data_IF_118368064270
#
_entry.id   IF_118368064270
#
_cell.length_a   1.000
_cell.length_b   1.000
_cell.length_c   1.000
_cell.angle_alpha   90.00
_cell.angle_beta   90.00
_cell.angle_gamma   90.00
#
_symmetry.space_group_name_H-M   'P 1'
#
loop_
_entity.id
_entity.type
_entity.pdbx_description
1 polymer ?
#
# COMPACT_ATOMS: atom_id res chain seq x y z
N UNK A 1 -0.94 24.88 -52.42
CA UNK A 1 -1.76 24.78 -51.52
C UNK A 1 -1.89 23.25 -51.14
N UNK A 2 -1.00 22.80 -51.02
CA UNK A 2 -0.84 21.44 -51.02
C UNK A 2 0.07 20.89 -49.46
N UNK A 3 0.63 22.07 -48.79
CA UNK A 3 1.74 21.24 -47.78
C UNK A 3 1.50 21.87 -46.57
N UNK A 4 0.28 22.43 -46.31
CA UNK A 4 -0.33 22.73 -45.10
C UNK A 4 -1.53 21.88 -44.06
N UNK A 5 -2.33 21.31 -44.89
CA UNK A 5 -2.58 19.67 -44.91
C UNK A 5 -2.06 18.37 -43.76
N UNK A 6 -0.71 18.34 -44.35
CA UNK A 6 -0.05 17.54 -43.65
C UNK A 6 0.75 17.31 -42.73
N UNK A 7 0.66 18.40 -41.79
CA UNK A 7 1.01 18.63 -40.29
C UNK A 7 -0.50 18.88 -39.07
N UNK A 8 -1.51 18.41 -39.72
CA UNK A 8 -2.87 18.37 -38.54
C UNK A 8 -3.24 17.44 -38.75
N UNK A 9 -2.39 15.45 -39.18
CA UNK A 9 -2.75 14.77 -39.44
C UNK A 9 -1.89 13.65 -38.51
N UNK A 10 -0.93 13.97 -38.25
CA UNK A 10 -0.01 13.85 -37.35
C UNK A 10 -0.22 13.82 -35.74
N UNK A 11 -1.31 14.80 -35.34
CA UNK A 11 -2.01 14.81 -33.91
C UNK A 11 -2.82 14.15 -33.28
N UNK A 12 -3.14 12.85 -33.85
CA UNK A 12 -4.06 12.44 -33.71
C UNK A 12 -4.08 10.82 -33.81
N UNK A 13 -2.99 10.35 -32.74
CA UNK A 13 -3.25 9.04 -32.12
C UNK A 13 -2.47 8.90 -30.78
N UNK A 14 -2.93 9.63 -30.15
CA UNK A 14 -2.91 9.83 -28.66
C UNK A 14 -4.05 8.95 -28.55
N UNK A 15 -3.11 7.53 -28.05
CA UNK A 15 -5.16 6.71 -27.79
C UNK A 15 -5.73 7.21 -27.03
N UNK A 16 -6.77 7.52 -26.45
CA UNK A 16 -7.63 7.76 -25.83
C UNK A 16 -7.81 7.00 -24.78
N UNK A 17 -6.70 6.96 -23.57
CA UNK A 17 -7.18 6.05 -22.29
C UNK A 17 -8.80 6.08 -22.08
N UNK A 18 -9.31 5.03 -22.11
CA UNK A 18 -10.67 5.08 -21.91
C UNK A 18 -10.96 5.30 -20.35
N UNK A 19 -12.22 6.00 -19.82
CA UNK A 19 -12.07 6.16 -18.72
C UNK A 19 -12.43 5.23 -17.80
N UNK A 20 -11.61 5.23 -16.42
CA UNK A 20 -11.35 4.49 -15.33
C UNK A 20 -10.31 4.31 -14.30
N UNK A 21 -10.38 4.28 -13.23
CA UNK A 21 -9.19 3.54 -12.13
C UNK A 21 -8.31 2.40 -12.73
N UNK A 22 -8.31 1.78 -13.78
CA UNK A 22 -8.09 0.51 -14.32
C UNK A 22 -6.99 0.67 -15.90
N UNK A 23 -6.10 0.22 -15.55
CA UNK A 23 -5.49 -0.68 -16.76
C UNK A 23 -6.23 -1.33 -17.60
N UNK A 24 -6.38 -1.12 -18.78
CA UNK A 24 -7.35 -1.86 -20.04
C UNK A 24 -6.50 -3.11 -19.86
N UNK A 25 -7.63 -3.96 -19.62
CA UNK A 25 -7.13 -5.67 -19.64
C UNK A 25 -6.34 -6.19 -21.12
N UNK A 26 -5.77 -6.42 -21.42
CA UNK A 26 -4.42 -6.73 -22.51
C UNK A 26 -5.60 -7.45 -23.50
N UNK A 27 -5.38 -7.25 -25.23
CA UNK A 27 -6.42 -7.31 -25.67
C UNK A 27 -5.86 -8.77 -26.87
N UNK A 28 -4.79 -9.02 -26.30
CA UNK A 28 -4.32 -10.35 -27.13
C UNK A 28 -3.41 -11.51 -25.68
N UNK A 29 -3.10 -12.61 -26.18
CA UNK A 29 -2.01 -13.40 -25.37
C UNK A 29 -0.61 -13.32 -25.42
N UNK A 30 0.25 -12.20 -25.88
CA UNK A 30 1.60 -11.53 -25.88
C UNK A 30 1.69 -11.50 -24.43
N UNK A 31 2.82 -12.04 -24.34
CA UNK A 31 3.92 -11.39 -22.81
C UNK A 31 5.12 -12.35 -22.89
N UNK A 32 6.20 -11.55 -22.35
CA UNK A 32 7.42 -11.64 -22.15
C UNK A 32 7.77 -12.14 -20.17
N UNK A 33 8.01 -13.39 -19.80
CA UNK A 33 8.68 -13.42 -18.76
C UNK A 33 10.00 -12.61 -18.82
N UNK A 34 10.32 -11.75 -17.94
CA UNK A 34 11.46 -11.08 -18.34
C UNK A 34 12.35 -11.53 -17.28
N UNK A 35 11.75 -11.96 -15.95
CA UNK A 35 12.57 -12.81 -14.95
C UNK A 35 12.01 -13.59 -13.66
N UNK A 36 11.91 -14.69 -13.41
CA UNK A 36 11.34 -15.48 -12.79
C UNK A 36 12.35 -15.71 -11.41
N UNK A 37 12.29 -15.97 -10.31
CA UNK A 37 12.55 -16.85 -8.97
C UNK A 37 11.76 -17.68 -8.39
N UNK A 38 11.80 -19.07 -7.99
CA UNK A 38 11.14 -19.71 -7.28
C UNK A 38 11.61 -19.56 -6.14
N UNK A 39 10.61 -18.99 -5.21
CA UNK A 39 10.68 -19.00 -3.92
C UNK A 39 9.67 -20.11 -3.12
N UNK A 40 10.88 -21.06 -2.48
CA UNK A 40 9.57 -22.19 -2.03
C UNK A 40 8.99 -23.05 -2.83
N UNK A 41 7.76 -22.84 -2.73
CA UNK A 41 6.10 -23.03 -3.53
C UNK A 41 5.68 -22.14 -4.17
N UNK A 42 6.03 -21.02 -4.33
CA UNK A 42 6.10 -19.72 -5.10
C UNK A 42 6.66 -19.16 -5.80
N UNK A 43 5.92 -18.79 -7.23
CA UNK A 43 6.77 -17.96 -8.05
C UNK A 43 6.78 -16.25 -8.17
N UNK A 44 8.23 -15.78 -8.10
CA UNK A 44 7.95 -14.76 -7.93
C UNK A 44 8.69 -13.92 -8.89
N UNK A 45 8.03 -13.34 -9.77
CA UNK A 45 8.43 -13.28 -11.84
C UNK A 45 8.15 -11.91 -11.99
N UNK A 46 8.92 -11.20 -12.85
CA UNK A 46 8.60 -9.79 -13.92
C UNK A 46 8.10 -10.70 -15.16
N UNK A 47 6.54 -9.78 -15.12
CA UNK A 47 6.62 -10.34 -16.75
C UNK A 47 5.83 -8.84 -17.07
N UNK A 48 6.86 -8.59 -18.30
CA UNK A 48 6.46 -7.54 -19.61
C UNK A 48 4.87 -8.06 -20.27
N UNK A 49 4.06 -7.63 -20.30
CA UNK A 49 2.63 -6.85 -21.40
C UNK A 49 1.86 -5.78 -21.34
N UNK A 50 1.52 -5.87 -22.62
CA UNK A 50 0.50 -4.47 -22.77
C UNK A 50 1.39 -3.12 -22.24
N UNK A 51 2.63 -3.30 -22.73
CA UNK A 51 3.67 -1.57 -22.39
C UNK A 51 3.90 -1.61 -21.03
N UNK A 52 3.55 -2.24 -19.85
CA UNK A 52 3.83 -2.48 -18.79
C UNK A 52 4.54 -4.24 -18.15
N UNK A 53 5.49 -3.25 -17.66
CA UNK A 53 6.02 -4.46 -16.53
C UNK A 53 5.43 -4.65 -15.18
N UNK A 54 5.04 -6.19 -15.00
CA UNK A 54 4.53 -6.57 -13.58
C UNK A 54 5.35 -6.97 -12.95
N UNK A 55 5.09 -7.05 -11.99
CA UNK A 55 6.04 -7.74 -10.55
C UNK A 55 4.64 -8.91 -9.84
N UNK A 56 4.80 -10.41 -10.34
CA UNK A 56 3.76 -10.94 -9.88
C UNK A 56 4.31 -11.29 -8.78
N UNK A 57 3.31 -12.26 -7.87
CA UNK A 57 3.37 -13.04 -6.42
C UNK A 57 2.50 -14.32 -6.74
N UNK A 58 2.91 -15.27 -7.27
CA UNK A 58 2.16 -16.37 -7.95
C UNK A 58 0.62 -15.80 -8.67
N UNK A 59 -0.19 -15.83 -8.36
CA UNK A 59 -1.84 -15.20 -9.38
C UNK A 59 -1.90 -13.77 -8.54
N UNK A 60 -0.72 -12.94 -7.91
CA UNK A 60 -1.30 -11.90 -7.04
C UNK A 60 -0.17 -10.50 -7.66
N UNK A 61 -0.81 -9.80 -8.57
CA UNK A 61 -0.05 -8.08 -8.89
C UNK A 61 0.37 -7.17 -7.48
N UNK A 62 1.76 -7.62 -7.31
CA UNK A 62 2.32 -7.02 -5.94
C UNK A 62 3.08 -5.48 -6.55
N UNK A 63 2.94 -5.25 -7.89
CA UNK A 63 3.21 -3.91 -8.50
C UNK A 63 3.16 -3.90 -9.86
N UNK A 64 3.63 -2.52 -10.22
CA UNK A 64 3.66 -2.80 -12.22
C UNK A 64 4.00 -1.17 -12.18
N UNK A 65 5.09 -1.29 -13.56
CA UNK A 65 5.82 -0.13 -13.98
C UNK A 65 5.23 -0.08 -15.45
N UNK A 66 5.21 1.34 -15.96
CA UNK A 66 5.21 1.44 -17.35
C UNK A 66 6.55 1.26 -18.29
N UNK A 67 6.50 0.87 -19.04
CA UNK A 67 7.42 0.11 -19.89
C UNK A 67 8.24 1.82 -20.66
N UNK A 68 7.06 2.99 -20.93
CA UNK A 68 7.28 3.93 -21.63
C UNK A 68 8.03 5.02 -20.17
N UNK A 69 9.46 5.31 -20.21
CA UNK A 69 9.89 6.15 -19.73
C UNK A 69 9.52 7.47 -19.17
N UNK A 70 8.69 8.11 -20.15
CA UNK A 70 7.55 9.24 -19.51
C UNK A 70 6.61 8.93 -18.55
N UNK A 71 6.03 7.83 -18.40
CA UNK A 71 4.84 7.41 -17.60
C UNK A 71 5.85 6.57 -16.32
N UNK A 72 6.95 6.19 -16.77
CA UNK A 72 7.80 5.21 -15.75
C UNK A 72 7.61 6.29 -14.05
N UNK A 73 7.60 7.18 -13.98
CA UNK A 73 7.25 7.62 -12.74
C UNK A 73 6.39 8.11 -12.53
N UNK A 74 5.35 7.70 -13.31
CA UNK A 74 3.64 7.47 -12.61
C UNK A 74 3.44 6.27 -12.71
N UNK A 75 2.69 6.03 -10.81
CA UNK A 75 2.19 5.12 -10.21
C UNK A 75 1.48 4.57 -10.97
N UNK A 76 1.20 3.08 -11.12
CA UNK A 76 0.24 1.89 -12.05
C UNK A 76 -1.24 2.08 -10.92
N UNK A 77 -0.99 2.17 -9.88
CA UNK A 77 -2.38 1.70 -8.63
C UNK A 77 -2.31 3.22 -8.50
N UNK A 78 -3.61 4.16 -8.32
CA UNK A 78 -3.86 5.01 -7.52
C UNK A 78 -3.77 4.87 -5.58
N UNK A 79 -4.12 4.12 -4.83
CA UNK A 79 -3.31 3.64 -4.00
C UNK A 79 -2.18 4.26 -3.59
N UNK A 80 -0.95 3.67 -4.62
CA UNK A 80 0.33 4.06 -4.65
C UNK A 80 0.57 5.46 -4.81
N UNK A 81 -0.21 6.12 -5.52
CA UNK A 81 -0.21 7.60 -5.53
C UNK A 81 -0.71 8.51 -4.71
N UNK A 82 -1.71 8.01 -4.00
CA UNK A 82 -2.17 8.34 -2.44
C UNK A 82 -1.00 8.38 -1.50
N UNK A 83 -0.16 7.31 -1.64
CA UNK A 83 0.84 7.00 -0.41
C UNK A 83 2.03 8.02 -0.77
N UNK A 84 2.24 8.00 -2.11
CA UNK A 84 3.35 9.00 -2.59
C UNK A 84 3.35 10.67 -2.02
N UNK A 85 1.67 10.61 -2.06
CA UNK A 85 1.36 12.58 -1.71
C UNK A 85 2.16 12.59 -0.20
N UNK A 86 2.57 11.56 0.79
CA UNK A 86 3.20 11.50 1.81
C UNK A 86 4.22 12.40 1.70
N UNK A 87 4.79 12.72 0.57
CA UNK A 87 5.99 13.52 0.41
C UNK A 87 5.39 14.94 0.95
N UNK A 88 4.15 15.32 0.26
CA UNK A 88 3.50 16.73 0.61
C UNK A 88 2.89 16.78 1.98
N UNK A 89 2.80 15.98 2.56
CA UNK A 89 2.79 16.58 3.62
C UNK A 89 2.79 18.26 4.49
N UNK A 90 2.02 18.70 4.92
CA UNK A 90 2.33 20.19 5.24
C UNK A 90 3.62 20.35 6.03
N UNK A 91 3.41 19.73 7.11
CA UNK A 91 4.92 19.12 7.63
C UNK A 91 5.51 17.68 6.71
N UNK A 92 6.65 18.76 6.12
CA UNK A 92 7.24 17.61 5.56
C UNK A 92 8.25 16.62 5.92
N UNK A 93 7.80 15.06 5.88
CA UNK A 93 8.69 13.97 6.66
C UNK A 93 10.11 14.34 6.37
N UNK A 94 11.06 14.34 7.20
CA UNK A 94 12.49 14.15 6.80
C UNK A 94 13.07 12.69 6.88
N UNK A 95 11.97 11.22 7.72
CA UNK A 95 12.93 10.31 7.14
C UNK A 95 11.53 9.25 7.50
N UNK A 96 11.48 8.14 6.44
CA UNK A 96 10.17 7.34 6.77
C UNK A 96 10.60 6.01 6.57
N UNK A 97 10.02 4.91 7.16
CA UNK A 97 10.11 3.29 7.13
C UNK A 97 8.64 3.36 6.26
N UNK A 98 8.98 2.18 5.37
CA UNK A 98 7.98 1.26 4.61
C UNK A 98 8.06 -0.05 4.65
N UNK A 99 6.82 -0.97 5.57
CA UNK A 99 7.27 -2.00 5.45
C UNK A 99 6.00 -2.87 4.43
N UNK A 100 6.91 -3.97 3.55
CA UNK A 100 6.07 -4.61 2.10
C UNK A 100 6.94 -3.53 1.01
N UNK A 101 7.53 -3.88 -0.04
CA UNK A 101 8.21 -3.11 -0.98
C UNK A 101 7.40 -3.00 -2.19
N UNK A 102 6.66 -4.01 -2.89
CA UNK A 102 6.57 -4.62 -4.15
C UNK A 102 7.22 -4.05 -5.39
N UNK A 103 6.86 -2.73 -6.13
CA UNK A 103 8.25 -2.89 -7.21
C UNK A 103 9.04 -1.62 -6.52
N UNK A 104 8.73 -0.99 -5.33
CA UNK A 104 9.66 0.14 -4.82
C UNK A 104 9.01 1.13 -5.27
N UNK A 105 7.57 1.89 -5.26
CA UNK A 105 7.47 3.01 -6.48
C UNK A 105 6.82 3.35 -5.27
N UNK A 106 6.79 3.72 -3.99
CA UNK A 106 6.51 4.69 -3.01
C UNK A 106 8.32 4.77 -2.54
N UNK A 107 8.86 4.20 -1.92
CA UNK A 107 9.81 4.26 -1.28
C UNK A 107 10.86 4.55 -1.94
N UNK A 108 11.14 4.56 -3.38
CA UNK A 108 11.95 5.42 -4.47
C UNK A 108 11.29 6.77 -4.74
N UNK A 109 10.28 6.80 -4.38
CA UNK A 109 9.64 8.15 -4.74
C UNK A 109 10.10 8.91 -3.79
N UNK A 110 9.81 8.70 -2.59
CA UNK A 110 10.28 9.35 -1.49
C UNK A 110 11.53 9.44 -1.42
N UNK A 111 12.41 8.40 -1.83
CA UNK A 111 14.10 8.76 -1.77
C UNK A 111 14.14 10.07 -2.89
N UNK A 112 13.84 10.12 -4.29
CA UNK A 112 13.61 10.93 -4.84
C UNK A 112 13.35 12.34 -4.83
N UNK A 113 12.49 12.49 -3.77
CA UNK A 113 12.13 13.20 -2.92
C UNK A 113 12.73 14.23 -1.76
N UNK A 114 14.40 13.83 -1.71
CA UNK A 114 15.04 13.88 -0.52
C UNK A 114 14.16 13.27 0.59
N UNK A 115 13.96 12.55 0.53
CA UNK A 115 12.84 11.37 1.96
C UNK A 115 13.36 9.90 2.63
N UNK A 116 15.25 9.90 3.05
CA UNK A 116 15.41 9.01 3.10
C UNK A 116 14.47 7.83 3.80
N UNK A 117 13.93 6.87 3.29
CA UNK A 117 13.30 6.14 3.13
C UNK A 117 14.29 4.79 3.49
N UNK A 118 13.69 3.87 4.84
CA UNK A 118 14.12 2.28 4.88
C UNK A 118 12.38 1.79 4.62
N UNK A 119 13.05 0.38 4.11
CA UNK A 119 12.46 -0.94 3.82
C UNK A 119 12.57 -2.03 4.56
N UNK A 120 11.25 -2.93 4.82
CA UNK A 120 11.10 -3.93 5.38
C UNK A 120 10.13 -4.89 4.48
N UNK A 121 10.85 -5.95 4.02
CA UNK A 121 10.40 -6.97 3.18
C UNK A 121 10.75 -8.22 3.38
N UNK A 122 9.65 -9.11 3.27
CA UNK A 122 9.68 -10.20 3.88
C UNK A 122 10.82 -11.34 2.69
N UNK A 123 10.61 -10.97 0.99
CA UNK A 123 11.07 -12.11 0.56
C UNK A 123 12.17 -11.24 -0.19
N UNK A 124 12.94 -11.92 0.06
CA UNK A 124 14.64 -11.53 -1.09
C UNK A 124 14.28 -11.44 -2.61
N UNK A 125 13.63 -12.45 -2.98
CA UNK A 125 13.04 -12.84 -4.60
C UNK A 125 12.12 -10.96 -5.01
N UNK A 126 11.21 -10.72 -3.82
CA UNK A 126 10.96 -9.22 -4.65
C UNK A 126 11.69 -7.99 -4.31
N UNK A 127 12.74 -8.12 -3.43
CA UNK A 127 13.70 -7.37 -3.13
C UNK A 127 14.60 -7.13 -4.47
N UNK A 128 15.34 -8.06 -4.44
CA UNK A 128 15.78 -8.90 -6.05
C UNK A 128 15.27 -8.22 -6.78
N UNK A 129 13.76 -8.24 -7.33
CA UNK A 129 12.84 -8.13 -8.22
C UNK A 129 13.18 -6.77 -8.55
N UNK A 130 12.58 -6.28 -7.59
CA UNK A 130 12.73 -4.82 -7.41
C UNK A 130 13.34 -4.02 -7.99
N UNK A 131 14.72 -4.14 -7.33
CA UNK A 131 16.10 -3.34 -7.30
C UNK A 131 16.74 -3.80 -8.97
N UNK A 132 16.64 -5.08 -9.83
CA UNK A 132 16.96 -5.32 -11.07
C UNK A 132 15.70 -4.85 -12.14
N UNK A 133 15.09 -4.54 -12.26
CA UNK A 133 14.19 -4.63 -12.91
C UNK A 133 13.07 -3.07 -12.78
N UNK A 134 12.97 -2.65 -11.37
CA UNK A 134 11.98 -1.82 -11.37
C UNK A 134 12.68 -0.05 -10.35
N UNK A 135 13.88 0.13 -11.14
CA UNK A 135 14.60 1.29 -10.06
C UNK A 135 14.59 1.09 -8.83
N UNK A 136 14.65 0.32 -8.39
CA UNK A 136 14.71 0.43 -6.47
C UNK A 136 15.76 0.39 -6.11
N UNK A 137 16.69 1.12 -5.26
CA UNK A 137 17.68 1.15 -5.05
C UNK A 137 17.74 0.39 -3.48
N UNK A 138 18.42 -0.98 -3.65
CA UNK A 138 18.77 -1.88 -2.43
C UNK A 138 20.20 -1.30 -1.79
N UNK A 139 19.66 -1.15 -0.57
CA UNK A 139 21.19 -0.83 0.21
C UNK A 139 20.69 -1.68 1.26
N UNK A 140 21.84 -2.58 1.54
CA UNK A 140 21.08 -4.18 2.40
C UNK A 140 21.54 -3.48 3.85
N UNK A 141 21.43 -4.35 4.76
CA UNK A 141 21.35 -4.22 6.17
C UNK A 141 22.96 -4.53 6.55
N UNK A 142 23.19 -5.68 6.73
CA UNK A 142 24.40 -6.63 6.53
C UNK A 142 24.98 -6.29 4.92
N UNK A 143 26.14 -5.69 5.05
CA UNK A 143 27.57 -5.38 4.29
C UNK A 143 28.20 -6.51 4.26
N UNK A 144 28.51 -7.44 3.41
CA UNK A 144 29.07 -8.59 3.45
C UNK A 144 30.81 -8.05 3.84
N UNK A 145 31.06 -8.35 4.89
CA UNK A 145 32.73 -8.27 5.51
C UNK A 145 33.45 -8.19 4.79
N UNK A 146 33.75 -8.55 3.25
CA UNK A 146 35.04 -8.70 2.63
C UNK A 146 35.16 -7.46 1.36
N UNK A 147 34.00 -6.66 1.18
CA UNK A 147 34.35 -5.42 0.75
C UNK A 147 35.28 -4.26 1.37
N UNK A 148 36.42 -4.16 0.70
CA UNK A 148 37.08 -2.89 1.17
C UNK A 148 36.95 -1.78 0.18
N UNK A 149 35.36 -1.28 -0.04
CA UNK A 149 35.13 -0.63 -0.52
C UNK A 149 34.55 0.54 0.47
N UNK A 150 34.87 1.63 -0.10
CA UNK A 150 34.26 3.08 0.46
C UNK A 150 32.60 2.42 1.52
N UNK A 151 32.92 2.48 2.44
CA UNK A 151 31.55 2.44 3.27
C UNK A 151 30.35 3.07 2.97
N UNK A 152 29.54 2.59 1.77
CA UNK A 152 28.45 3.62 0.85
C UNK A 152 27.45 3.45 2.13
N UNK A 153 27.58 4.81 2.73
CA UNK A 153 26.31 5.00 3.70
C UNK A 153 25.07 5.10 3.21
N UNK A 154 24.16 4.21 3.58
CA UNK A 154 22.72 4.35 2.95
C UNK A 154 22.15 5.41 3.15
N UNK A 155 22.59 6.37 2.62
CA UNK A 155 21.84 7.30 2.80
C UNK A 155 20.04 7.75 2.74
N UNK A 156 19.85 7.35 1.34
CA UNK A 156 18.40 7.00 1.14
C UNK A 156 17.96 6.22 1.76
N UNK A 157 18.66 5.58 2.65
CA UNK A 157 18.02 4.71 3.92
C UNK A 157 18.13 3.11 2.88
N UNK A 158 17.70 2.52 3.94
CA UNK A 158 18.39 0.50 3.97
C UNK A 158 17.27 -0.51 3.59
N UNK A 159 17.23 -1.94 3.41
CA UNK A 159 16.69 -2.54 2.49
C UNK A 159 16.86 -3.49 3.95
N UNK A 160 15.48 -3.79 4.98
CA UNK A 160 15.82 -5.02 5.50
C UNK A 160 15.01 -6.28 5.07
N UNK A 161 15.56 -7.57 5.07
CA UNK A 161 15.27 -8.61 4.41
C UNK A 161 14.57 -9.39 5.76
N UNK A 162 13.59 -9.13 5.66
CA UNK A 162 12.90 -9.95 7.50
C UNK A 162 11.25 -9.49 7.17
N UNK A 163 11.00 -10.39 8.10
CA UNK A 163 9.16 -10.22 8.90
C UNK A 163 9.04 -9.05 9.24
N UNK A 164 7.95 -8.89 8.58
CA UNK A 164 7.67 -6.80 9.39
C UNK A 164 7.15 -6.76 10.84
N UNK A 165 6.66 -7.91 10.99
CA UNK A 165 5.91 -7.92 12.64
C UNK A 165 7.04 -8.38 13.51
N UNK A 166 8.44 -8.75 13.17
CA UNK A 166 9.47 -9.13 13.68
C UNK A 166 10.25 -8.34 13.64
N UNK A 167 10.10 -7.47 12.64
CA UNK A 167 10.92 -6.06 12.69
C UNK A 167 10.16 -5.10 13.52
N UNK A 168 8.81 -4.72 14.12
CA UNK A 168 7.67 -4.13 14.93
C UNK A 168 8.08 -4.43 16.06
N UNK A 169 8.35 -6.18 16.56
CA UNK A 169 8.63 -6.20 18.08
C UNK A 169 10.19 -5.70 18.35
N UNK A 170 10.90 -5.59 17.26
CA UNK A 170 12.22 -4.96 17.68
C UNK A 170 12.50 -3.92 18.34
N UNK A 171 13.42 -3.30 19.10
CA UNK A 171 13.55 -1.73 18.54
C UNK A 171 14.58 -1.29 18.48
N UNK A 172 14.51 0.30 17.55
CA UNK A 172 15.28 0.95 16.52
C UNK A 172 16.73 0.32 16.69
N UNK A 173 17.26 0.59 17.71
CA UNK A 173 18.75 1.03 18.09
C UNK A 173 19.48 -0.99 18.04
N UNK A 174 18.33 -1.91 18.04
CA UNK A 174 18.73 -3.01 18.47
C UNK A 174 18.99 -4.12 16.89
N UNK A 175 18.51 -3.11 15.92
CA UNK A 175 18.55 -3.66 14.54
C UNK A 175 19.33 -2.70 13.42
N UNK A 176 20.11 -1.68 14.72
CA UNK A 176 21.24 -0.73 13.79
C UNK A 176 20.00 0.28 12.87
N UNK A 177 18.72 0.64 13.49
CA UNK A 177 18.26 1.70 12.76
C UNK A 177 18.92 3.04 13.77
N UNK A 178 19.38 3.77 13.09
CA UNK A 178 19.88 5.23 13.62
C UNK A 178 18.65 6.09 14.98
N UNK A 179 18.91 6.18 15.64
CA UNK A 179 17.61 7.29 15.92
C UNK A 179 18.74 8.85 16.47
N UNK A 180 17.72 9.79 16.78
CA UNK A 180 18.44 10.55 16.65
C UNK A 180 19.54 10.66 17.86
N UNK A 181 20.30 11.70 18.61
CA UNK A 181 21.24 11.37 19.77
C UNK A 181 20.72 11.69 20.95
N UNK A 182 19.59 12.18 20.46
CA UNK A 182 18.82 11.95 22.10
C UNK A 182 18.10 10.43 22.86
N UNK A 183 18.45 9.88 23.45
CA UNK A 183 18.04 8.58 23.73
C UNK A 183 16.67 8.64 24.28
N UNK A 184 16.04 7.49 23.42
CA UNK A 184 14.69 7.50 23.31
C UNK A 184 13.97 8.17 22.36
N UNK A 185 14.50 9.05 21.46
CA UNK A 185 13.71 9.21 20.15
C UNK A 185 13.23 8.76 19.46
N UNK A 186 12.19 8.41 18.86
CA UNK A 186 11.80 8.00 17.60
C UNK A 186 12.19 8.00 16.06
N UNK A 187 12.84 7.23 14.98
CA UNK A 187 13.45 7.12 14.02
C UNK A 187 12.52 7.97 12.89
N UNK A 188 11.47 7.82 12.69
CA UNK A 188 10.59 8.40 11.55
C UNK A 188 9.41 8.88 11.99
N UNK A 189 9.40 10.56 10.55
CA UNK A 189 8.06 11.39 10.65
C UNK A 189 7.04 10.81 9.96
N UNK A 190 7.27 9.37 8.86
CA UNK A 190 6.32 8.75 8.15
C UNK A 190 6.55 7.38 8.35
N UNK A 191 5.43 6.25 8.72
CA UNK A 191 5.55 5.10 8.50
C UNK A 191 4.49 4.40 7.76
N UNK A 192 5.07 3.77 7.32
CA UNK A 192 3.91 3.42 5.79
C UNK A 192 4.09 1.67 5.71
N UNK A 193 2.85 1.04 5.95
CA UNK A 193 2.35 -0.26 5.86
C UNK A 193 1.96 -0.82 4.45
N UNK A 194 2.45 -1.70 3.72
CA UNK A 194 1.70 -1.78 2.44
C UNK A 194 2.35 -2.98 1.95
N UNK A 195 1.65 -3.98 2.85
CA UNK A 195 1.68 -5.01 2.93
C UNK A 195 0.72 -6.60 2.07
N UNK A 196 0.85 -6.93 0.95
CA UNK A 196 -0.58 -7.54 0.43
C UNK A 196 0.88 -8.67 -0.73
N UNK A 197 0.26 -9.93 -0.37
CA UNK A 197 0.72 -11.13 -1.10
C UNK A 197 -0.18 -11.67 -1.63
N UNK A 198 -1.20 -11.17 -2.08
CA UNK A 198 -2.99 -12.29 -2.56
C UNK A 198 -3.64 -11.65 -1.54
N UNK A 199 -3.73 -11.47 0.29
CA UNK A 199 -4.13 -11.49 0.96
C UNK A 199 -3.63 -10.17 2.34
N UNK A 200 -4.55 -9.64 2.82
CA UNK A 200 -4.10 -8.60 3.36
C UNK A 200 -3.78 -9.20 4.80
N UNK A 201 -2.38 -9.15 5.65
CA UNK A 201 -1.73 -9.81 7.13
C UNK A 201 -2.77 -9.01 7.79
N UNK A 202 -3.93 -8.56 8.26
CA UNK A 202 -4.42 -8.78 9.46
C UNK A 202 -3.67 -8.10 10.57
N UNK A 203 -3.00 -9.01 11.34
CA UNK A 203 -1.85 -8.63 11.91
C UNK A 203 -1.64 -7.50 12.10
N UNK A 204 -1.17 -6.78 11.39
CA UNK A 204 -0.61 -5.32 11.29
C UNK A 204 -1.75 -4.39 11.62
N UNK A 205 -2.53 -4.60 11.26
CA UNK A 205 -4.58 -3.91 11.55
C UNK A 205 -4.55 -4.30 12.88
N UNK A 206 -4.04 -4.75 14.04
CA UNK A 206 -3.94 -4.94 15.48
C UNK A 206 -3.68 -3.34 15.87
N UNK A 207 -4.61 -3.22 17.41
CA UNK A 207 -4.47 -2.11 18.11
C UNK A 207 -2.91 -2.15 18.81
N UNK A 208 -2.61 -3.29 18.73
CA UNK A 208 -1.19 -3.67 19.72
C UNK A 208 -0.26 -3.61 18.88
N UNK A 209 -0.06 -3.64 17.61
CA UNK A 209 0.85 -3.45 16.47
C UNK A 209 0.69 -1.95 16.29
N UNK A 210 -0.47 -1.23 16.11
CA UNK A 210 -0.51 0.22 15.88
C UNK A 210 -0.04 1.02 17.42
N UNK A 211 -0.09 0.28 18.30
CA UNK A 211 0.42 0.84 19.43
C UNK A 211 1.78 0.68 19.43
N UNK A 212 2.53 -0.03 19.27
CA UNK A 212 4.04 -0.18 18.75
C UNK A 212 4.66 0.27 17.65
N UNK A 213 3.84 0.74 16.79
CA UNK A 213 4.68 1.89 15.62
C UNK A 213 5.02 3.24 16.41
N UNK A 214 2.94 3.54 16.36
CA UNK A 214 3.15 4.73 17.37
C UNK A 214 4.53 5.37 18.67
N UNK A 215 4.63 4.06 19.34
CA UNK A 215 5.02 4.12 20.76
C UNK A 215 6.97 4.37 20.55
N UNK A 216 7.42 3.20 19.74
CA UNK A 216 8.65 2.73 19.45
C UNK A 216 9.70 3.41 18.13
N UNK A 217 8.33 4.03 17.10
CA UNK A 217 8.77 3.87 16.00
C UNK A 217 8.50 5.40 15.03
N UNK A 218 7.21 6.08 15.87
CA UNK A 218 7.39 7.19 15.01
C UNK A 218 7.28 8.33 16.11
N UNK A 219 8.52 9.95 15.15
CA UNK A 219 7.65 10.47 16.39
C UNK A 219 6.77 11.02 16.49
N UNK A 220 6.39 12.22 18.14
CA UNK A 220 5.07 12.17 18.57
C UNK A 220 4.09 13.03 17.23
N UNK A 221 4.95 13.82 16.51
CA UNK A 221 3.87 14.13 15.65
C UNK A 221 3.82 13.45 13.99
N UNK A 222 4.86 12.73 13.94
CA UNK A 222 4.48 11.88 12.99
C UNK A 222 3.63 11.18 12.39
N UNK A 223 3.56 10.11 11.09
CA UNK A 223 2.16 9.92 10.47
C UNK A 223 2.20 8.61 10.12
N UNK A 224 1.59 7.93 10.53
CA UNK A 224 0.95 6.52 10.06
C UNK A 224 0.15 6.33 8.82
N UNK A 225 0.83 5.56 7.96
CA UNK A 225 0.21 5.42 6.67
C UNK A 225 0.12 4.23 6.19
N UNK A 226 -1.38 3.18 5.84
CA UNK A 226 -1.84 2.18 5.76
C UNK A 226 -2.34 1.98 4.45
N UNK A 227 -1.84 0.54 3.92
CA UNK A 227 -2.45 0.48 2.61
C UNK A 227 -3.76 -0.67 3.46
N UNK A 228 -4.82 -1.27 2.25
CA UNK A 228 -5.62 -2.38 2.86
C UNK A 228 -6.55 -2.42 1.65
N UNK A 229 -6.63 -3.79 1.14
CA UNK A 229 -7.73 -4.32 -0.48
C UNK A 229 -8.56 -4.20 0.37
N UNK A 230 -9.75 -4.18 0.08
CA UNK A 230 -10.85 -4.09 0.54
C UNK A 230 -12.23 -3.65 0.32
N UNK A 231 -13.42 -4.18 0.54
CA UNK A 231 -14.89 -2.95 0.14
C UNK A 231 -14.88 -2.08 0.96
N UNK A 232 -15.84 -1.04 0.01
CA UNK A 232 -15.58 0.11 1.19
C UNK A 232 -16.94 0.35 1.32
N UNK A 233 -18.43 -0.42 0.88
CA UNK A 233 -19.61 -0.28 0.90
C UNK A 233 -20.45 -1.69 1.26
N UNK A 234 -21.27 -1.43 1.65
CA UNK A 234 -22.30 -2.60 1.94
C UNK A 234 -21.76 -3.37 3.64
N UNK A 235 -21.84 -4.38 3.62
CA UNK A 235 -21.97 -5.60 4.74
C UNK A 235 -20.33 -5.60 4.86
N UNK A 236 -19.47 -5.87 4.05
CA UNK A 236 -18.23 -6.14 3.45
C UNK A 236 -17.14 -4.57 3.82
N UNK A 237 -17.96 -3.54 3.96
CA UNK A 237 -17.23 -2.39 4.49
C UNK A 237 -16.86 -2.76 6.11
N UNK A 238 -17.53 -3.55 7.06
CA UNK A 238 -17.23 -3.56 8.04
C UNK A 238 -15.68 -3.80 8.33
N UNK A 239 -14.70 -4.42 8.02
CA UNK A 239 -13.71 -4.90 7.80
C UNK A 239 -12.72 -3.35 7.76
N UNK A 240 -12.59 -2.50 6.74
CA UNK A 240 -11.74 -1.42 6.74
C UNK A 240 -12.38 0.14 7.82
N UNK A 241 -13.93 -0.34 7.67
CA UNK A 241 -14.25 0.25 9.05
C UNK A 241 -13.85 0.12 10.52
N UNK A 242 -13.91 -1.42 10.76
CA UNK A 242 -12.76 -1.57 12.19
C UNK A 242 -11.88 -1.40 12.30
N UNK A 243 -10.49 -1.45 11.12
CA UNK A 243 -9.76 -0.70 10.65
C UNK A 243 -9.49 0.76 11.17
N UNK A 244 -10.16 1.72 10.88
CA UNK A 244 -10.52 3.03 10.98
C UNK A 244 -10.94 2.96 12.33
N UNK A 245 -11.51 2.40 13.37
CA UNK A 245 -11.78 2.62 14.85
C UNK A 245 -10.88 2.42 15.36
N UNK A 246 -10.13 1.16 14.59
CA UNK A 246 -8.91 0.88 15.80
C UNK A 246 -7.63 1.79 15.46
N UNK A 247 -7.64 2.62 14.05
CA UNK A 247 -6.77 3.89 14.42
C UNK A 247 -6.90 4.89 14.76
N UNK A 248 -8.50 5.18 14.83
CA UNK A 248 -9.08 6.10 16.19
C UNK A 248 -8.78 5.95 17.52
N UNK A 249 -8.77 4.47 18.23
CA UNK A 249 -8.45 4.46 19.56
C UNK A 249 -6.13 4.72 20.44
N UNK A 250 -6.17 4.67 18.95
CA UNK A 250 -4.57 4.93 18.70
C UNK A 250 -3.93 6.34 18.42
N UNK A 251 -5.06 6.84 17.29
CA UNK A 251 -4.61 8.63 17.07
C UNK A 251 -5.34 9.26 17.35
N UNK A 252 -5.29 10.54 17.32
CA UNK A 252 -6.03 11.56 17.26
C UNK A 252 -6.75 12.04 15.90
N UNK A 253 -6.21 11.85 15.04
CA UNK A 253 -6.53 12.62 13.55
C UNK A 253 -6.07 11.47 12.82
N UNK A 254 -7.69 10.81 12.03
CA UNK A 254 -7.70 9.66 10.94
C UNK A 254 -8.39 10.27 9.94
N UNK A 255 -7.86 9.88 8.71
CA UNK A 255 -8.54 10.25 7.09
C UNK A 255 -8.20 8.65 6.36
N UNK A 256 -9.31 8.53 5.86
CA UNK A 256 -9.10 7.12 4.89
C UNK A 256 -9.78 7.60 3.58
N UNK A 257 -8.76 7.49 2.79
CA UNK A 257 -9.13 7.91 1.10
C UNK A 257 -9.23 6.69 0.50
N UNK A 258 -10.44 6.49 -0.21
CA UNK A 258 -10.47 5.60 -1.66
C UNK A 258 -9.45 5.53 -2.66
N UNK A 259 -9.56 4.89 -3.53
CA UNK A 259 -8.46 5.10 -4.57
C UNK A 259 -9.15 5.55 -6.26
N UNK A 260 -10.33 6.02 -6.14
CA UNK A 260 -11.33 6.24 -7.62
C UNK A 260 -12.62 7.45 -7.05
N UNK A 261 -12.42 8.21 -8.10
CA UNK A 261 -13.73 9.18 -8.16
C UNK A 261 -14.82 8.95 -7.62
N UNK A 262 -15.17 7.75 -8.01
CA UNK A 262 -16.05 7.17 -8.17
C UNK A 262 -16.99 7.14 -6.66
N UNK A 263 -17.67 7.41 -5.52
CA UNK A 263 -17.81 7.17 -4.06
C UNK A 263 -18.52 5.42 -3.80
N UNK A 264 -19.47 4.94 -4.90
CA UNK A 264 -20.11 3.98 -4.57
C UNK A 264 -19.81 2.64 -5.96
N UNK A 265 -18.09 3.03 -5.95
CA UNK A 265 -17.92 1.53 -6.64
C UNK A 265 -18.16 -0.18 -5.44
N UNK A 266 -18.72 -0.85 -5.84
CA UNK A 266 -18.55 -1.90 -5.30
C UNK A 266 -18.11 -3.22 -5.02
N UNK A 267 -16.59 -2.82 -6.13
CA UNK A 267 -15.56 -3.63 -6.36
C UNK A 267 -14.34 -3.53 -4.99
N UNK A 268 -14.04 -4.59 -4.63
CA UNK A 268 -12.79 -4.20 -3.94
C UNK A 268 -11.27 -3.31 -4.49
N UNK A 269 -10.84 -2.73 -3.62
CA UNK A 269 -9.99 -1.43 -4.15
C UNK A 269 -8.75 -0.90 -3.09
N UNK A 270 -8.01 -0.54 -3.37
CA UNK A 270 -6.73 0.12 -2.31
C UNK A 270 -7.97 1.00 -1.45
N UNK A 271 -7.69 1.17 -0.20
CA UNK A 271 -8.24 2.26 0.77
C UNK A 271 -7.11 2.23 1.47
N UNK A 272 -6.10 3.49 1.24
CA UNK A 272 -5.09 4.81 1.93
C UNK A 272 -5.81 5.03 3.24
N UNK A 273 -5.57 4.72 4.63
CA UNK A 273 -5.46 4.68 5.73
C UNK A 273 -4.55 6.33 6.16
N UNK A 274 -4.65 7.25 7.03
CA UNK A 274 -3.52 8.20 7.48
C UNK A 274 -3.97 8.49 8.86
N UNK A 275 -2.99 8.24 9.69
CA UNK A 275 -2.96 8.48 11.15
C UNK A 275 -1.87 9.02 11.80
N UNK A 276 -2.47 10.11 12.70
CA UNK A 276 -1.12 10.93 13.88
C UNK A 276 -1.74 11.54 14.43
N UNK A 277 -1.31 11.83 15.61
CA UNK A 277 -1.45 12.44 17.31
C UNK A 277 -1.49 14.06 16.66
N UNK A 278 -0.86 14.74 15.54
CA UNK A 278 -1.48 16.15 15.40
C UNK A 278 -2.18 15.83 13.95
N UNK A 279 -2.98 17.30 13.77
CA UNK A 279 -3.33 17.51 12.78
C UNK A 279 -2.51 17.66 11.74
N UNK A 280 -2.91 17.05 10.32
CA UNK A 280 -2.04 16.92 9.02
C UNK A 280 -2.46 17.73 7.85
N UNK A 281 -2.15 18.18 6.75
CA UNK A 281 -2.85 18.42 5.83
C UNK A 281 -1.59 18.07 4.83
N UNK A 282 -2.10 18.97 3.52
CA UNK A 282 -0.98 18.14 2.07
C UNK A 282 -0.71 19.28 1.14
N UNK A 283 0.27 19.94 1.14
CA UNK A 283 0.92 20.93 0.25
C UNK A 283 1.17 20.33 -1.12
N UNK A 284 -0.09 20.19 -2.19
CA UNK A 284 -0.26 19.37 -3.43
C UNK A 284 0.62 20.56 -4.23
N UNK A 285 1.24 19.46 -5.23
CA UNK A 285 1.68 20.29 -6.46
C UNK A 285 0.93 21.10 -7.09
N UNK A 286 0.99 21.91 -7.71
CA UNK A 286 -0.13 22.94 -8.69
C UNK A 286 0.37 23.35 -10.09
N UNK A 287 2.03 22.75 -10.23
CA UNK A 287 2.31 23.23 -11.77
C UNK A 287 1.06 22.77 -12.95
N UNK A 288 1.48 23.05 -14.31
CA UNK A 288 0.68 23.08 -15.28
C UNK A 288 0.01 21.67 -15.20
N UNK A 289 0.61 20.24 -15.64
CA UNK A 289 0.30 19.08 -15.35
C UNK A 289 -1.21 18.56 -14.35
N UNK A 290 -1.38 19.20 -12.50
CA UNK A 290 -2.09 19.34 -12.03
C UNK A 290 -3.43 20.44 -11.90
N UNK A 291 -3.67 21.27 -12.99
CA UNK A 291 -4.43 22.39 -12.98
C UNK A 291 -5.60 21.70 -14.04
N UNK A 292 -5.51 20.94 -14.71
CA UNK A 292 -6.65 20.79 -15.51
C UNK A 292 -5.90 18.73 -16.25
N UNK A 293 -5.94 18.08 -15.26
CA UNK A 293 -5.40 16.68 -15.48
C UNK A 293 -6.60 15.76 -16.05
N UNK A 294 -6.36 14.96 -17.36
CA UNK A 294 -7.14 13.60 -17.90
C UNK A 294 -7.40 13.15 -16.59
N UNK A 295 -8.43 12.55 -16.32
CA UNK A 295 -9.24 12.01 -15.70
C UNK A 295 -8.59 10.45 -15.46
N UNK A 296 -8.32 9.75 -14.62
CA UNK A 296 -7.82 8.55 -14.33
C UNK A 296 -6.15 8.65 -14.28
N UNK A 297 -5.07 9.79 -14.43
CA UNK A 297 -4.19 9.51 -14.90
C UNK A 297 -3.60 9.68 -13.16
N UNK A 298 -2.23 9.55 -13.03
CA UNK A 298 -1.31 9.72 -11.68
C UNK A 298 -1.63 11.42 -11.18
N UNK A 299 -1.88 12.27 -12.45
CA UNK A 299 -2.42 13.96 -11.68
C UNK A 299 -3.50 13.95 -11.25
N UNK A 300 -4.36 13.60 -11.85
CA UNK A 300 -5.61 13.51 -11.38
C UNK A 300 -5.71 12.58 -10.12
N UNK A 301 -5.21 11.70 -9.63
CA UNK A 301 -5.51 11.33 -8.27
C UNK A 301 -4.62 12.57 -7.53
N UNK A 302 -2.97 12.30 -7.36
CA UNK A 302 -2.62 13.66 -6.86
C UNK A 302 -3.76 15.00 -6.55
N UNK A 303 -4.11 15.57 -7.82
CA UNK A 303 -5.33 17.06 -7.50
C UNK A 303 -6.51 16.48 -6.66
N UNK A 304 -6.99 14.99 -7.35
CA UNK A 304 -8.22 15.32 -6.69
C UNK A 304 -8.75 13.99 -4.90
N UNK A 305 -7.45 13.30 -5.06
CA UNK A 305 -7.68 12.99 -3.47
C UNK A 305 -8.02 12.94 -2.45
N UNK A 306 -7.92 14.24 -1.94
CA UNK A 306 -8.19 14.64 -0.68
C UNK A 306 -9.77 15.16 -0.59
N UNK A 307 -10.65 15.15 -1.63
CA UNK A 307 -12.01 14.88 -1.97
C UNK A 307 -12.30 13.28 -1.61
N UNK A 308 -11.49 12.33 -2.24
CA UNK A 308 -12.06 11.02 -1.91
C UNK A 308 -11.95 10.69 -0.23
N UNK A 309 -11.72 11.28 0.56
CA UNK A 309 -12.30 10.97 2.07
C UNK A 309 -13.33 10.29 2.49
N UNK A 310 -13.05 8.82 2.96
CA UNK A 310 -14.49 8.04 3.14
C UNK A 310 -14.58 7.78 4.77
N UNK A 311 -15.52 7.36 5.16
CA UNK A 311 -15.46 6.42 6.43
C UNK A 311 -15.77 7.87 7.74
N UNK A 312 -16.16 9.12 6.98
CA UNK A 312 -15.95 10.46 7.31
C UNK A 312 -17.63 10.65 8.58
N UNK A 313 -18.75 9.86 8.26
CA UNK A 313 -19.40 9.42 9.53
C UNK A 313 -18.92 8.40 11.10
N UNK A 314 -18.10 8.31 10.78
CA UNK A 314 -17.18 7.86 11.52
C UNK A 314 -16.21 8.44 12.83
N UNK A 315 -16.19 9.95 12.00
CA UNK A 315 -15.47 10.59 12.91
C UNK A 315 -16.62 11.45 13.74
N UNK A 316 -18.06 11.41 13.88
CA UNK A 316 -18.55 11.88 14.96
C UNK A 316 -18.47 11.08 16.26
N UNK A 317 -18.43 11.92 17.23
CA UNK A 317 -18.38 11.63 18.61
C UNK A 317 -19.41 10.62 18.82
N UNK A 318 -19.03 9.17 19.28
CA UNK A 318 -20.33 8.04 19.61
C UNK A 318 -21.12 8.74 21.15
N UNK A 319 -22.35 9.38 20.31
CA UNK A 319 -22.82 9.14 22.49
C UNK A 319 -23.11 8.28 23.03
N UNK A 320 -22.19 8.11 24.11
CA UNK A 320 -22.36 6.85 24.97
C UNK A 320 -23.31 6.98 25.94
N UNK A 321 -24.51 6.44 26.10
CA UNK A 321 -25.20 6.57 26.70
C UNK A 321 -25.22 5.56 28.32
N UNK A 322 -24.48 6.29 29.47
CA UNK A 322 -24.18 4.84 30.61
C UNK A 322 -25.55 4.79 31.17
N UNK A 323 -26.27 3.78 31.17
CA UNK A 323 -26.93 3.46 31.86
C UNK A 323 -26.64 2.77 32.87
N UNK A 324 -27.36 3.03 33.99
CA UNK A 324 -26.52 2.36 35.38
C UNK A 324 -28.30 2.84 36.19
N UNK A 325 -28.86 1.23 36.41
CA UNK A 325 -29.93 1.62 37.26
C UNK A 325 -29.44 0.92 38.78
N UNK A 326 -30.01 1.69 40.00
CA UNK A 326 -29.72 1.35 41.38
C UNK A 326 -29.51 -0.14 41.93
N UNK A 327 -29.76 -0.61 41.02
CA UNK A 327 -29.59 -2.55 41.29
C UNK A 327 -28.56 -3.03 40.00
N UNK A 328 -28.20 -2.40 39.47
CA UNK A 328 -26.91 -3.10 38.67
C UNK A 328 -25.56 -3.18 39.45
N UNK A 329 -24.50 -4.56 39.53
CA UNK A 329 -23.39 -4.40 39.60
C UNK A 329 -22.95 -4.76 38.90
N UNK A 330 -22.70 -4.34 37.83
CA UNK A 330 -21.94 -3.77 36.76
C UNK A 330 -22.40 -2.53 35.63
N UNK A 331 -21.61 -2.06 35.38
CA UNK A 331 -21.90 -0.44 34.50
C UNK A 331 -22.14 -1.45 32.81
N UNK A 332 -23.09 -0.62 31.90
CA UNK A 332 -23.11 -1.20 30.93
C UNK A 332 -23.14 0.08 30.07
N UNK A 333 -22.46 -0.09 28.81
CA UNK A 333 -22.47 0.79 28.02
C UNK A 333 -23.45 0.93 26.77
N UNK A 334 -24.41 1.42 26.88
CA UNK A 334 -25.50 1.14 25.66
C UNK A 334 -25.03 2.78 24.46
N UNK A 335 -24.65 2.08 22.84
CA UNK A 335 -24.71 3.08 21.77
C UNK A 335 -26.44 3.59 21.92
N UNK A 336 -26.17 4.61 21.78
CA UNK A 336 -27.84 5.35 21.30
C UNK A 336 -28.26 5.27 20.12
N UNK A 337 -28.05 4.60 19.16
CA UNK A 337 -28.01 3.83 17.86
C UNK A 337 -28.82 2.55 17.97
N UNK A 338 -29.48 2.68 18.53
CA UNK A 338 -30.45 1.01 18.69
C UNK A 338 -31.28 0.58 18.25
N UNK A 339 -31.18 0.62 16.86
CA UNK A 339 -32.14 -0.09 16.37
C UNK A 339 -31.43 -1.31 15.46
N UNK A 340 -30.78 -2.32 16.59
CA UNK A 340 -30.57 -3.93 15.75
C UNK A 340 -31.07 -4.99 15.77
N UNK A 341 -32.47 -4.70 15.64
CA UNK A 341 -33.14 -6.11 15.58
C UNK A 341 -32.88 -6.79 13.96
N UNK A 342 -31.85 -7.57 14.23
CA UNK A 342 -31.92 -8.95 13.03
C UNK A 342 -30.40 -9.11 13.35
N UNK A 343 -29.95 -10.40 13.61
CA UNK A 343 -29.38 -11.65 13.60
C UNK A 343 -28.28 -11.05 12.04
N UNK A 344 -26.93 -11.44 12.04
CA UNK A 344 -26.26 -11.11 11.07
C UNK A 344 -25.40 -9.61 10.70
N UNK A 345 -25.54 -9.00 11.11
CA UNK A 345 -24.76 -7.96 10.98
C UNK A 345 -23.35 -7.19 12.02
N UNK A 346 -22.46 -7.24 11.79
CA UNK A 346 -21.55 -7.47 12.44
C UNK A 346 -21.13 -6.04 12.42
N UNK A 347 -21.04 -5.03 13.59
CA UNK A 347 -20.49 -3.74 13.49
C UNK A 347 -18.88 -3.58 13.69
N UNK A 348 -19.09 -2.20 12.84
CA UNK A 348 -17.29 -1.79 13.20
C UNK A 348 -16.97 -1.76 14.81
N UNK A 349 -16.19 -2.68 14.76
CA UNK A 349 -15.55 -2.63 16.48
C UNK A 349 -13.62 -1.99 16.17
N UNK A 350 -13.10 -1.91 17.58
CA UNK A 350 -11.55 -1.90 17.51
C UNK A 350 -11.16 -3.08 17.54
N UNK A 351 -9.81 -3.62 16.73
CA UNK A 351 -9.49 -4.87 16.64
C UNK A 351 -8.13 -4.87 17.60
N UNK A 352 -8.29 -6.47 18.52
CA UNK A 352 -7.64 -5.94 19.16
C UNK A 352 -6.93 -8.09 19.32
N UNK A 353 -5.65 -8.01 19.64
CA UNK A 353 -5.11 -9.21 19.96
C UNK A 353 -5.90 -10.70 20.24
N UNK A 354 -7.09 -10.09 20.89
CA UNK A 354 -8.22 -11.23 21.50
C UNK A 354 -9.05 -11.40 20.65
N UNK A 355 -8.81 -10.48 19.51
CA UNK A 355 -9.71 -10.80 18.00
C UNK A 355 -9.05 -11.76 16.99
N UNK A 356 -7.90 -12.27 17.60
CA UNK A 356 -7.08 -13.18 16.78
C UNK A 356 -7.83 -14.53 16.00
N UNK A 357 -9.34 -14.79 16.46
CA UNK A 357 -10.03 -15.39 15.29
C UNK A 357 -10.68 -14.30 14.37
N UNK A 358 -9.83 -14.48 12.60
CA UNK A 358 -10.33 -13.73 11.72
C UNK A 358 -11.78 -14.70 11.44
N UNK A 359 -12.65 -15.24 12.08
CA UNK A 359 -13.53 -16.03 11.45
C UNK A 359 -15.01 -14.91 10.73
N UNK A 360 -14.59 -13.50 11.85
CA UNK A 360 -15.75 -13.13 11.75
C UNK A 360 -15.33 -12.37 9.63
N UNK A 361 -14.23 -11.90 9.83
CA UNK A 361 -13.73 -11.55 8.47
C UNK A 361 -13.64 -12.08 7.71
N UNK A 362 -13.38 -13.84 7.88
CA UNK A 362 -12.73 -15.23 7.09
C UNK A 362 -13.49 -14.85 5.33
N UNK A 363 -14.87 -14.63 5.29
CA UNK A 363 -15.61 -14.44 4.62
C UNK A 363 -15.36 -13.33 3.60
N UNK A 364 -15.42 -12.37 3.92
CA UNK A 364 -14.99 -10.68 3.65
C UNK A 364 -13.61 -10.70 2.92
N UNK A 365 -12.70 -11.66 3.29
CA UNK A 365 -11.38 -11.60 2.93
C UNK A 365 -11.08 -12.80 1.91
N UNK A 366 -11.93 -13.68 1.78
CA UNK A 366 -12.01 -14.50 0.66
C UNK A 366 -12.89 -14.35 -0.66
N UNK A 367 -13.87 -13.35 0.09
CA UNK A 367 -13.93 -12.71 -1.26
C UNK A 367 -13.18 -11.36 -1.98
N UNK A 368 -12.56 -10.91 -1.30
CA UNK A 368 -11.74 -10.01 -1.82
C UNK A 368 -10.59 -10.50 -2.41
N UNK A 369 -9.83 -11.84 -2.07
CA UNK A 369 -8.92 -12.47 -2.45
C UNK A 369 -9.45 -12.91 -3.65
N UNK A 370 -11.09 -13.87 -3.72
CA UNK A 370 -11.02 -13.83 -4.98
C UNK A 370 -11.23 -13.05 -6.00
N UNK A 371 -11.85 -11.79 -5.54
CA UNK A 371 -12.28 -10.62 -6.52
C UNK A 371 -10.64 -10.10 -7.42
N UNK A 372 -9.27 -9.64 -6.04
CA UNK A 372 -8.15 -9.45 -6.77
C UNK A 372 -7.54 -10.56 -7.88
N UNK A 373 -7.78 -11.56 -7.34
CA UNK A 373 -7.23 -13.10 -8.31
C UNK A 373 -7.65 -12.88 -9.28
N UNK A 374 -9.32 -12.71 -9.49
CA UNK A 374 -9.95 -13.12 -10.70
C UNK A 374 -9.29 -11.63 -11.93
N UNK A 375 -9.15 -10.48 -11.25
CA UNK A 375 -8.26 -9.63 -11.92
C UNK A 375 -7.17 -9.44 -12.52
N UNK A 376 -6.37 -10.67 -11.60
CA UNK A 376 -5.25 -10.76 -12.31
C UNK A 376 -5.38 -12.27 -13.60
N UNK A 377 -6.17 -12.70 -13.22
CA UNK A 377 -6.83 -13.73 -14.54
C UNK A 377 -7.43 -13.67 -15.14
N UNK A 378 -7.91 -12.35 -15.33
CA UNK A 378 -8.50 -11.86 -16.50
C UNK A 378 -7.34 -10.81 -17.18
N UNK A 379 -6.22 -10.21 -16.57
CA UNK A 379 -4.96 -9.92 -17.21
C UNK A 379 -3.82 -10.85 -17.90
N UNK A 380 -3.40 -11.97 -17.49
CA UNK A 380 -2.76 -12.76 -17.74
C UNK A 380 -3.39 -14.38 -18.46
N UNK A 381 -3.11 -14.33 -19.81
CA UNK A 381 -3.37 -15.96 -20.22
C UNK A 381 -2.93 -16.79 -19.74
N UNK A 382 -3.83 -17.93 -19.55
CA UNK A 382 -3.66 -19.56 -19.15
C UNK A 382 -2.10 -20.08 -19.28
N UNK A 383 -1.57 -19.50 -20.25
CA UNK A 383 -0.61 -20.12 -20.57
C UNK A 383 0.23 -19.84 -19.75
N UNK A 384 0.50 -18.46 -19.18
CA UNK A 384 1.56 -18.11 -18.12
C UNK A 384 1.62 -18.87 -17.10
N UNK A 385 0.16 -19.05 -16.55
CA UNK A 385 0.21 -19.51 -15.20
C UNK A 385 0.82 -21.35 -15.56
N UNK A 386 0.78 -21.72 -16.77
CA UNK A 386 1.00 -23.44 -16.74
C UNK A 386 2.84 -23.25 -16.57
N UNK A 387 3.02 -22.39 -17.14
CA UNK A 387 4.59 -21.66 -17.15
C UNK A 387 4.75 -22.26 -15.74
N UNK A 388 4.07 -21.17 -14.89
CA UNK A 388 4.85 -21.24 -13.42
C UNK A 388 4.57 -22.34 -12.85
N UNK A 389 3.64 -23.27 -13.14
CA UNK A 389 3.33 -24.59 -12.62
C UNK A 389 4.39 -25.53 -12.99
N UNK A 390 4.84 -24.88 -13.76
CA UNK A 390 6.93 -26.05 -14.13
C UNK A 390 7.69 -25.68 -13.30
N UNK A 391 8.52 -26.73 -12.93
CA UNK A 391 9.59 -26.24 -11.79
C UNK A 391 11.02 -26.36 -12.87
N UNK A 392 11.28 -25.17 -12.94
CA UNK A 392 12.33 -25.03 -13.45
C UNK A 392 13.87 -25.59 -12.86
N UNK A 393 14.16 -27.02 -13.18
CA UNK A 393 15.61 -28.22 -12.81
C UNK A 393 16.68 -26.65 -13.08
N UNK A 394 17.29 -26.56 -12.04
CA UNK A 394 18.53 -25.78 -11.91
C UNK A 394 19.78 -26.45 -12.96
N UNK A 395 19.66 -25.23 -13.82
CA UNK A 395 21.07 -25.92 -15.24
C UNK A 395 22.24 -26.51 -14.46
N UNK A 396 22.61 -27.68 -15.58
CA UNK A 396 24.06 -28.20 -14.66
C UNK A 396 24.86 -27.35 -14.36
N UNK A 397 24.89 -27.71 -12.99
CA UNK A 397 26.48 -27.16 -12.42
C UNK A 397 27.65 -27.76 -13.28
N UNK A 398 28.28 -27.25 -14.09
CA UNK A 398 29.12 -27.38 -14.76
C UNK A 398 30.51 -27.49 -13.94
N UNK A 399 30.82 -29.05 -14.09
CA UNK A 399 31.89 -29.42 -12.85
C UNK A 399 33.33 -28.79 -13.53
#
# INVERSE_FOLDING_TARGET
MTLLLLTLLLLSSVAAQPAGTRYPLATDDQYTVVSRIDEEDSVVAVVRRNGVLFLLYDQTIIGAEFDDPYLRKQTAFPGFTIMQCSAYLEKRPNRALQIGLGIGSVPTFLREMDIPTDVVEISDAVVTQAADYFQYERCPHEMDDDDDGEQESCRRGRTFVMDGLKFLSSKPVDIGVQTSDEEGDNPYDLFIVDVYTGWNPFAFFLREEMMKIRENWLTPDGVLVMNFVGYMQGPRAVAPKSIYRTLQSVFKHVKSYREMEEPDDPTAANIVFYASNEPFSFNLPKSLQYQNPQPNTYFSVVKNFPTWEIFTELQADVEVAIHQEMTDEEVRFESTDGDSSGDDNIAPRVLTEDDHGQEDFREIHTATQAHMRERVLEQFPPALWAEFKQKQTPPPTSA
#
